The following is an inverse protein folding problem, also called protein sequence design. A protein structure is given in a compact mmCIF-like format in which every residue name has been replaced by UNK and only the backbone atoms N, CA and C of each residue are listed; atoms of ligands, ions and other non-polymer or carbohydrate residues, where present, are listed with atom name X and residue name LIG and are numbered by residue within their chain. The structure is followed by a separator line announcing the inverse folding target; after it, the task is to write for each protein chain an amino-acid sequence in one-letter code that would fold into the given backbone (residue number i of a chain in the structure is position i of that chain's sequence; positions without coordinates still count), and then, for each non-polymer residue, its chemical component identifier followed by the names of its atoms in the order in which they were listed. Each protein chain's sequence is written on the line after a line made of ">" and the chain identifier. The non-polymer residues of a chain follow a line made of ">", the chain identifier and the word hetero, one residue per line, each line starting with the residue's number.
data_IF_667342992779
#
_entry.id   IF_667342992779
#
_cell.length_a   1.000
_cell.length_b   1.000
_cell.length_c   1.000
_cell.angle_alpha   90.00
_cell.angle_beta   90.00
_cell.angle_gamma   90.00
#
_symmetry.space_group_name_H-M   'P 1'
#
loop_
_entity.id
_entity.type
_entity.pdbx_description
1 polymer ?
#
# COMPACT_ATOMS: atom_id res chain seq x y z
N UNK A 1 15.78 72.59 0.93
CA UNK A 1 16.63 71.64 1.21
C UNK A 1 16.15 70.39 1.85
N UNK A 2 15.59 70.79 3.25
CA UNK A 2 15.18 69.77 4.10
C UNK A 2 13.82 68.97 3.59
N UNK A 3 12.85 69.45 3.14
CA UNK A 3 11.73 69.21 2.37
C UNK A 3 12.24 67.95 1.46
N UNK A 4 13.15 67.97 0.78
CA UNK A 4 13.54 67.00 -0.36
C UNK A 4 14.07 65.82 0.66
N UNK A 5 14.98 66.47 1.91
CA UNK A 5 15.53 64.87 2.19
C UNK A 5 14.15 63.99 2.90
N UNK A 6 13.05 64.90 3.54
CA UNK A 6 12.29 64.27 3.93
C UNK A 6 11.20 63.22 3.36
N UNK A 7 10.63 63.73 1.68
CA UNK A 7 10.01 63.27 0.87
C UNK A 7 11.35 61.86 0.23
N UNK A 8 12.92 62.10 0.27
CA UNK A 8 13.38 60.92 0.07
C UNK A 8 13.09 59.49 0.84
N UNK A 9 12.83 60.08 2.15
CA UNK A 9 13.11 59.19 3.12
C UNK A 9 11.61 58.51 3.67
N UNK A 10 10.48 59.09 2.76
CA UNK A 10 8.86 58.58 2.96
C UNK A 10 9.37 57.87 1.66
N UNK A 11 9.70 58.02 0.82
CA UNK A 11 9.82 57.32 -0.66
C UNK A 11 10.33 55.79 0.04
N UNK A 12 11.51 55.98 0.36
CA UNK A 12 12.59 55.10 0.95
C UNK A 12 11.62 54.08 1.86
N UNK A 13 10.91 54.34 2.72
CA UNK A 13 10.43 53.86 4.32
C UNK A 13 9.11 52.90 3.21
N UNK A 14 8.74 53.18 2.39
CA UNK A 14 7.09 52.95 1.40
C UNK A 14 7.87 51.74 0.73
N UNK A 15 8.84 51.73 -0.13
CA UNK A 15 9.21 50.55 -0.90
C UNK A 15 9.81 49.50 0.87
N UNK A 16 9.90 49.53 1.51
CA UNK A 16 10.06 48.70 2.31
C UNK A 16 8.86 47.68 3.23
N UNK A 17 7.86 49.02 2.83
CA UNK A 17 6.46 48.01 3.16
C UNK A 17 5.65 47.30 1.81
N UNK A 18 6.80 47.46 0.58
CA UNK A 18 6.36 46.55 -0.34
C UNK A 18 6.63 44.58 -0.42
N UNK A 19 7.69 44.51 -0.17
CA UNK A 19 7.82 43.24 1.11
C UNK A 19 6.41 42.55 1.31
N UNK A 20 5.39 42.48 0.69
CA UNK A 20 4.29 41.64 1.33
C UNK A 20 4.50 39.95 0.70
N UNK A 21 4.26 39.31 2.25
CA UNK A 21 3.74 37.94 2.17
C UNK A 21 2.86 37.42 1.34
N UNK A 22 3.80 37.18 -0.19
CA UNK A 22 3.08 36.09 -0.78
C UNK A 22 2.49 34.75 0.03
N UNK A 23 1.09 34.58 0.11
CA UNK A 23 1.14 33.38 0.77
C UNK A 23 1.42 32.21 -0.18
N UNK A 24 1.81 31.06 0.40
CA UNK A 24 2.75 30.33 -0.34
C UNK A 24 1.17 29.31 -1.18
N UNK A 25 0.83 30.07 -1.55
CA UNK A 25 -0.35 29.38 -2.99
C UNK A 25 0.39 29.07 -4.08
N UNK A 26 1.39 29.81 -4.58
CA UNK A 26 1.94 29.73 -5.80
C UNK A 26 2.84 28.07 -6.39
N UNK A 27 2.90 27.51 -4.95
CA UNK A 27 3.58 26.28 -4.79
C UNK A 27 2.69 24.97 -4.50
N UNK A 28 1.20 25.92 -4.03
CA UNK A 28 0.40 24.83 -3.24
C UNK A 28 -0.50 23.85 -4.53
N UNK A 29 -0.11 22.34 -4.57
CA UNK A 29 -0.99 21.69 -4.93
C UNK A 29 -2.09 21.19 -5.06
N UNK A 30 -3.15 20.85 -5.94
CA UNK A 30 -4.69 20.54 -5.37
C UNK A 30 -4.24 19.36 -4.99
N UNK A 31 -5.21 18.81 -3.75
CA UNK A 31 -6.12 17.67 -3.67
C UNK A 31 -6.26 16.99 -4.23
N UNK A 32 -5.38 15.46 -4.29
CA UNK A 32 -6.12 14.57 -5.76
C UNK A 32 -6.63 13.35 -4.87
N UNK A 33 -7.35 12.41 -5.50
CA UNK A 33 -7.17 11.38 -4.79
C UNK A 33 -6.06 10.44 -4.67
N UNK A 34 -6.11 9.33 -3.68
CA UNK A 34 -5.10 8.54 -3.58
C UNK A 34 -4.67 7.46 -4.89
N UNK A 35 -3.62 7.44 -5.33
CA UNK A 35 -2.72 6.89 -6.42
C UNK A 35 -3.39 5.44 -6.84
N UNK A 36 -3.65 5.14 -7.88
CA UNK A 36 -3.78 4.06 -7.92
C UNK A 36 -2.67 3.20 -8.40
N UNK A 37 -2.90 2.17 -7.60
CA UNK A 37 -1.56 1.19 -8.22
C UNK A 37 -1.56 -0.25 -8.60
N UNK A 38 -1.00 -0.71 -9.48
CA UNK A 38 -1.28 -1.87 -10.01
C UNK A 38 -1.45 -3.07 -9.37
N UNK A 39 -1.05 -3.25 -8.17
CA UNK A 39 -1.60 -4.28 -7.12
C UNK A 39 -3.15 -4.20 -6.38
N UNK A 40 -3.08 -2.73 -6.04
CA UNK A 40 -5.15 -2.85 -6.33
C UNK A 40 -5.55 -2.98 -6.95
N UNK A 41 -5.32 -3.26 -8.25
CA UNK A 41 -5.93 -3.84 -10.19
C UNK A 41 -6.24 -5.15 -9.95
N UNK A 42 -4.77 -5.96 -9.79
CA UNK A 42 -4.85 -7.30 -9.62
C UNK A 42 -6.02 -7.45 -8.47
N UNK A 43 -6.03 -6.76 -7.45
CA UNK A 43 -6.69 -7.24 -6.15
C UNK A 43 -8.19 -6.89 -6.84
N UNK A 44 -8.46 -5.94 -7.13
CA UNK A 44 -9.71 -5.83 -8.03
C UNK A 44 -10.40 -6.90 -9.13
N UNK A 45 -9.62 -7.26 -9.75
CA UNK A 45 -9.36 -8.16 -10.76
C UNK A 45 -10.04 -9.44 -10.42
N UNK A 46 -9.65 -10.07 -8.97
CA UNK A 46 -9.64 -11.43 -8.62
C UNK A 46 -10.89 -12.12 -8.99
N UNK A 47 -10.83 -13.02 -9.16
CA UNK A 47 -12.38 -14.11 -9.84
C UNK A 47 -13.29 -13.69 -8.87
N UNK A 48 -14.32 -14.16 -8.99
CA UNK A 48 -15.31 -13.66 -8.04
C UNK A 48 -15.31 -14.90 -6.91
N UNK A 49 -15.87 -14.62 -5.53
CA UNK A 49 -15.82 -16.01 -4.30
C UNK A 49 -17.40 -16.95 -4.57
N UNK A 50 -17.33 -18.04 -4.80
CA UNK A 50 -18.37 -18.86 -4.37
C UNK A 50 -19.07 -18.56 -3.37
N UNK A 51 -18.73 -17.97 -2.19
CA UNK A 51 -19.20 -17.28 -1.27
C UNK A 51 -18.39 -15.87 -0.95
N UNK A 52 -19.07 -14.45 -0.44
CA UNK A 52 -18.25 -13.81 0.16
C UNK A 52 -18.22 -14.23 1.78
N UNK A 53 -17.07 -13.73 1.84
CA UNK A 53 -16.53 -14.09 3.32
C UNK A 53 -17.00 -13.38 4.28
N UNK A 54 -17.42 -13.30 5.56
CA UNK A 54 -17.83 -12.13 6.19
C UNK A 54 -16.36 -12.35 7.43
N UNK A 55 -15.40 -11.60 7.57
CA UNK A 55 -14.77 -10.97 8.01
C UNK A 55 -14.20 -9.80 8.90
N UNK A 56 -13.27 -9.91 10.14
CA UNK A 56 -12.98 -8.80 10.96
C UNK A 56 -11.44 -8.65 11.31
N UNK A 57 -10.93 -7.20 11.14
CA UNK A 57 -9.93 -6.97 11.18
C UNK A 57 -9.59 -6.28 13.14
N UNK A 58 -9.24 -6.52 13.67
CA UNK A 58 -9.10 -6.05 14.70
C UNK A 58 -7.77 -4.96 15.35
N UNK A 59 -7.04 -5.44 14.53
CA UNK A 59 -5.40 -4.53 14.35
C UNK A 59 -4.38 -5.03 13.60
N UNK A 60 -3.50 -4.03 13.23
CA UNK A 60 -2.87 -4.53 12.16
C UNK A 60 -1.68 -3.58 12.15
N UNK A 61 -0.68 -3.75 13.08
CA UNK A 61 0.59 -2.75 13.78
C UNK A 61 1.53 -2.94 13.02
N UNK A 62 2.35 -1.62 13.35
CA UNK A 62 3.82 -2.30 12.69
C UNK A 62 4.54 -2.69 14.39
N UNK A 63 4.96 -3.77 13.89
CA UNK A 63 6.07 -4.83 14.62
C UNK A 63 7.39 -4.93 14.83
N UNK A 64 7.99 -3.68 13.47
CA UNK A 64 9.12 -3.54 13.43
C UNK A 64 9.98 -2.89 14.14
N UNK A 65 9.37 -1.90 14.46
CA UNK A 65 9.88 -0.85 15.88
C UNK A 65 11.12 -0.01 15.39
N UNK A 66 10.74 0.14 14.07
CA UNK A 66 11.78 0.63 12.76
C UNK A 66 11.64 2.46 13.32
N UNK A 67 12.90 3.43 12.85
CA UNK A 67 12.45 4.93 12.99
C UNK A 67 13.03 5.32 12.15
N UNK A 68 12.88 5.98 11.11
CA UNK A 68 13.33 6.64 9.60
C UNK A 68 15.35 6.32 10.14
N UNK A 69 15.63 6.12 8.75
CA UNK A 69 17.17 5.78 8.86
C UNK A 69 17.49 7.43 8.31
N UNK A 70 18.36 8.11 9.43
CA UNK A 70 19.18 9.49 9.31
C UNK A 70 20.59 8.99 9.97
N UNK A 71 22.08 9.53 8.97
CA UNK A 71 23.12 9.28 9.10
C UNK A 71 23.67 10.31 10.12
N UNK A 72 23.06 11.45 10.69
CA UNK A 72 23.17 12.62 11.63
C UNK A 72 22.90 12.54 13.03
N UNK A 73 21.69 12.06 13.08
CA UNK A 73 21.17 11.66 14.38
C UNK A 73 19.91 11.02 14.71
N UNK A 74 19.72 10.54 15.85
CA UNK A 74 18.68 9.66 15.88
C UNK A 74 16.94 10.51 15.46
N UNK A 75 16.63 9.89 14.26
CA UNK A 75 15.21 9.91 14.48
C UNK A 75 14.16 9.31 15.17
N UNK A 76 12.68 10.31 15.63
CA UNK A 76 11.77 9.26 16.35
C UNK A 76 10.75 9.47 15.50
N UNK A 77 10.68 9.85 14.01
CA UNK A 77 9.31 9.02 13.04
C UNK A 77 10.11 7.98 12.96
N UNK A 78 8.75 7.25 13.00
CA UNK A 78 8.23 5.64 12.55
C UNK A 78 8.78 5.46 10.74
N UNK A 79 9.57 4.69 10.75
CA UNK A 79 10.20 4.35 9.39
C UNK A 79 8.63 3.68 8.66
N UNK A 80 7.54 3.39 9.25
CA UNK A 80 6.33 3.00 8.38
C UNK A 80 5.34 3.52 9.26
N UNK A 81 4.07 3.53 8.79
CA UNK A 81 2.87 3.94 8.96
C UNK A 81 2.14 3.27 10.03
N UNK A 82 1.92 4.16 10.83
CA UNK A 82 0.58 3.44 11.39
C UNK A 82 -0.61 3.11 11.55
N UNK A 83 -0.89 3.42 10.40
CA UNK A 83 -2.06 3.13 9.56
C UNK A 83 -2.42 2.04 9.08
N UNK A 84 -1.98 1.16 9.52
CA UNK A 84 -1.90 0.04 8.48
C UNK A 84 -3.29 -1.08 8.51
N UNK A 85 -3.98 -0.93 9.74
CA UNK A 85 -5.09 -1.61 9.92
C UNK A 85 -6.14 -1.03 9.29
N UNK A 86 -6.02 0.44 8.66
CA UNK A 86 -7.48 1.06 7.95
C UNK A 86 -7.14 1.08 5.86
N UNK A 87 -5.69 0.46 6.11
CA UNK A 87 -5.37 0.41 4.81
C UNK A 87 -5.25 -1.05 4.67
N UNK A 88 -5.30 -1.77 5.38
CA UNK A 88 -5.88 -3.76 5.37
C UNK A 88 -7.07 -3.49 4.81
N UNK A 89 -7.93 -2.50 5.92
CA UNK A 89 -9.50 -2.70 5.64
C UNK A 89 -10.15 -2.77 4.25
N UNK A 90 -9.60 -1.46 3.49
CA UNK A 90 -9.69 -0.76 2.27
C UNK A 90 -8.99 -1.75 1.57
N UNK A 91 -7.78 -2.77 1.29
CA UNK A 91 -7.57 -3.60 0.35
C UNK A 91 -8.64 -4.82 0.39
N UNK A 92 -8.92 -5.13 2.34
CA UNK A 92 -10.54 -6.47 1.86
C UNK A 92 -11.40 -6.07 1.11
N UNK A 93 -11.97 -4.28 1.14
CA UNK A 93 -13.39 -3.82 0.29
C UNK A 93 -12.42 -3.70 -1.04
N UNK A 94 -11.36 -4.20 -1.28
CA UNK A 94 -11.03 -3.82 -2.90
C UNK A 94 -10.85 -5.15 -3.35
N UNK A 95 -10.72 -6.22 -2.53
CA UNK A 95 -10.75 -7.39 -3.41
C UNK A 95 -12.13 -7.92 -4.23
N UNK A 96 -11.59 -8.10 -5.31
CA UNK A 96 -13.00 -8.69 -5.98
C UNK A 96 -13.65 -7.79 -6.58
N UNK A 97 -13.59 -5.98 -6.37
CA UNK A 97 -14.35 -5.07 -6.63
C UNK A 97 -14.77 -4.70 -8.05
N UNK A 98 -13.97 -5.52 -9.27
CA UNK A 98 -14.28 -5.35 -10.54
C UNK A 98 -15.12 -5.98 -10.82
N UNK A 99 -15.45 -7.18 -9.94
CA UNK A 99 -16.57 -8.59 -10.60
C UNK A 99 -17.42 -8.90 -8.90
N UNK A 100 -17.12 -9.73 -8.02
CA UNK A 100 -17.54 -9.66 -6.94
C UNK A 100 -17.12 -9.44 -5.68
N UNK A 101 -17.21 -8.46 -4.60
CA UNK A 101 -16.37 -8.60 -3.94
C UNK A 101 -16.30 -10.02 -3.09
N UNK A 102 -15.03 -9.82 -2.51
CA UNK A 102 -14.53 -11.47 -1.94
C UNK A 102 -15.73 -11.05 -0.54
N UNK A 103 -15.14 -10.07 0.48
CA UNK A 103 -15.35 -9.54 1.84
C UNK A 103 -16.97 -8.91 2.42
N UNK A 104 -17.30 -9.35 3.31
CA UNK A 104 -18.00 -8.29 3.94
C UNK A 104 -17.22 -8.07 5.08
N UNK A 105 -16.55 -6.93 5.44
CA UNK A 105 -15.74 -6.72 6.21
C UNK A 105 -16.59 -5.68 6.94
N UNK A 106 -16.30 -6.42 8.62
CA UNK A 106 -17.28 -6.10 9.73
C UNK A 106 -16.21 -5.53 10.80
N UNK A 107 -16.85 -4.14 11.42
CA UNK A 107 -15.92 -2.95 11.55
C UNK A 107 -15.52 -3.56 13.58
N UNK A 108 -14.30 -3.88 13.68
CA UNK A 108 -13.66 -4.23 15.06
C UNK A 108 -12.49 -3.55 15.57
N UNK A 109 -12.02 -2.88 14.73
CA UNK A 109 -11.06 -1.72 14.85
C UNK A 109 -11.63 -0.69 15.78
N UNK A 110 -12.72 -0.04 15.77
CA UNK A 110 -13.69 0.58 16.21
C UNK A 110 -14.29 0.68 16.81
N UNK A 111 -14.33 -1.02 17.51
CA UNK A 111 -15.98 -1.51 18.01
C UNK A 111 -16.74 -0.40 19.45
N UNK A 112 -15.43 0.28 19.97
CA UNK A 112 -15.99 0.85 20.93
C UNK A 112 -16.85 2.04 20.35
N UNK A 113 -16.60 2.41 19.98
CA UNK A 113 -17.12 3.87 18.89
C UNK A 113 -18.50 3.01 18.62
N UNK A 114 -18.58 2.17 17.62
CA UNK A 114 -19.89 1.83 17.09
C UNK A 114 -20.98 1.16 18.14
N UNK A 115 -20.29 0.46 19.22
CA UNK A 115 -21.40 0.18 20.74
C UNK A 115 -22.16 1.18 20.93
N UNK A 116 -20.69 2.91 21.87
CA UNK A 116 -21.20 3.97 21.89
C UNK A 116 -22.61 4.34 20.89
N UNK A 117 -22.22 4.37 19.81
CA UNK A 117 -23.33 5.21 19.07
C UNK A 117 -24.33 4.32 19.03
N UNK A 118 -24.71 2.49 19.33
CA UNK A 118 -25.83 1.98 19.30
C UNK A 118 -26.62 1.93 20.32
N UNK A 119 -25.41 2.49 21.75
CA UNK A 119 -25.93 2.87 22.89
C UNK A 119 -26.81 4.01 22.68
N UNK A 120 -26.26 5.38 22.14
CA UNK A 120 -27.26 6.67 21.56
C UNK A 120 -28.26 6.21 20.97
N UNK A 121 -28.49 5.34 20.22
CA UNK A 121 -29.37 4.80 19.56
C UNK A 121 -30.58 4.19 20.38
N UNK A 122 -29.73 3.20 21.13
CA UNK A 122 -31.00 2.63 22.12
C UNK A 122 -31.62 3.36 23.53
N UNK A 123 -31.04 4.39 23.57
CA UNK A 123 -31.49 5.55 24.55
C UNK A 123 -32.73 6.39 23.89
N UNK A 124 -32.22 7.02 22.75
CA UNK A 124 -32.90 7.96 21.88
C UNK A 124 -34.77 7.16 21.98
N UNK A 125 -34.51 5.78 21.11
CA UNK A 125 -35.33 4.66 21.01
C UNK A 125 -36.12 4.42 22.20
N UNK A 126 -35.78 4.28 23.17
CA UNK A 126 -36.61 4.20 24.37
C UNK A 126 -37.12 5.48 25.29
N UNK A 127 -36.67 6.42 24.72
CA UNK A 127 -38.09 8.02 25.02
C UNK A 127 -39.16 8.34 23.89
N UNK A 128 -38.75 7.75 22.66
CA UNK A 128 -39.68 8.14 21.42
C UNK A 128 -40.81 6.99 21.39
N UNK A 129 -41.90 7.14 20.62
CA UNK A 129 -42.84 6.64 20.58
C UNK A 129 -43.10 6.34 18.75
N UNK A 130 -43.19 5.57 18.24
CA UNK A 130 -43.38 6.15 16.74
C UNK A 130 -44.63 6.62 16.36
N UNK A 131 -45.02 6.70 14.99
CA UNK A 131 -46.49 7.05 14.56
C UNK A 131 -47.74 6.31 14.91
N UNK A 132 -47.77 5.43 15.27
CA UNK A 132 -49.00 4.49 15.86
C UNK A 132 -48.78 4.18 17.43
N UNK A 133 -48.14 5.44 17.92
CA UNK A 133 -48.04 5.33 19.62
C UNK A 133 -47.48 4.21 20.03
N UNK A 134 -46.60 3.55 19.23
CA UNK A 134 -45.75 2.03 19.75
C UNK A 134 -44.46 2.33 20.34
N UNK A 135 -43.69 1.70 21.75
CA UNK A 135 -42.48 1.57 21.49
C UNK A 135 -41.87 1.73 20.29
N UNK A 136 -40.64 1.95 19.86
CA UNK A 136 -39.52 1.78 18.69
C UNK A 136 -39.39 0.59 18.42
N UNK A 137 -38.96 -0.08 17.74
CA UNK A 137 -38.67 -1.58 17.95
C UNK A 137 -37.22 -1.33 18.10
N UNK A 138 -36.24 -2.79 18.95
CA UNK A 138 -35.10 -2.59 19.24
C UNK A 138 -34.21 -2.78 17.87
N UNK A 139 -33.15 -2.29 18.35
CA UNK A 139 -31.75 -2.30 17.16
C UNK A 139 -31.33 -3.63 16.45
N UNK A 140 -31.51 -4.34 15.23
CA UNK A 140 -30.73 -5.91 15.51
C UNK A 140 -29.39 -6.11 15.39
N UNK A 141 -29.26 -7.22 16.02
CA UNK A 141 -27.47 -7.97 16.09
C UNK A 141 -26.76 -7.36 15.16
N UNK A 142 -25.64 -7.09 15.79
CA UNK A 142 -24.37 -7.12 14.89
C UNK A 142 -23.70 -8.24 13.98
N UNK A 143 -23.85 -8.12 12.91
CA UNK A 143 -23.19 -9.27 11.75
C UNK A 143 -21.75 -9.93 12.34
N UNK A 144 -21.53 -10.90 12.65
CA UNK A 144 -20.55 -11.70 13.35
C UNK A 144 -19.90 -11.93 11.81
N UNK A 145 -18.31 -12.12 12.30
CA UNK A 145 -17.32 -12.37 11.49
C UNK A 145 -17.17 -14.34 11.67
N UNK A 146 -17.06 -14.62 10.49
CA UNK A 146 -16.46 -16.20 10.45
C UNK A 146 -15.41 -16.11 10.55
N UNK A 147 -14.07 -14.89 9.54
CA UNK A 147 -13.03 -15.22 10.02
C UNK A 147 -12.27 -14.15 10.64
N UNK A 148 -11.20 -14.37 10.92
CA UNK A 148 -10.12 -12.76 11.57
C UNK A 148 -9.02 -13.32 10.86
N UNK A 149 -9.01 -12.06 10.22
CA UNK A 149 -7.59 -11.62 9.09
C UNK A 149 -6.99 -10.41 10.49
N UNK A 150 -6.01 -10.89 11.10
CA UNK A 150 -4.98 -10.37 11.62
C UNK A 150 -3.70 -10.63 10.62
N UNK A 151 -2.77 -9.75 11.31
CA UNK A 151 -0.91 -9.28 10.98
C UNK A 151 -0.33 -8.47 11.15
N UNK A 152 0.52 -8.24 10.50
CA UNK A 152 1.40 -6.41 10.58
C UNK A 152 2.45 -6.53 10.03
N UNK A 153 3.09 -5.54 9.90
CA UNK A 153 4.54 -4.91 9.42
C UNK A 153 5.55 -5.27 10.37
N UNK A 154 6.29 -7.14 9.63
CA UNK A 154 6.67 -7.65 10.56
C UNK A 154 8.43 -7.32 9.98
N UNK A 155 8.75 -6.71 8.99
CA UNK A 155 10.19 -6.43 8.78
C UNK A 155 10.26 -4.68 8.35
N UNK A 156 11.14 -3.90 8.59
CA UNK A 156 11.59 -3.11 7.31
C UNK A 156 13.54 -2.90 7.55
N UNK A 157 13.67 -3.16 6.30
CA UNK A 157 15.53 -2.79 6.21
C UNK A 157 15.34 -1.83 5.33
N UNK A 158 16.49 -0.79 5.55
CA UNK A 158 16.97 0.20 4.21
C UNK A 158 18.56 -0.01 4.95
N UNK A 159 19.18 -0.21 3.85
CA UNK A 159 20.82 -0.35 3.19
C UNK A 159 20.61 0.24 2.32
N UNK A 160 22.47 1.33 2.70
CA UNK A 160 22.46 2.22 1.52
C UNK A 160 23.86 1.21 0.96
N UNK A 161 23.83 0.65 -0.28
CA UNK A 161 24.70 -0.19 -1.09
C UNK A 161 25.23 0.59 -2.07
N UNK A 162 26.48 0.15 -2.80
CA UNK A 162 27.21 0.61 -3.95
C UNK A 162 27.90 -0.60 -4.48
N UNK A 163 26.99 -0.37 -6.11
CA UNK A 163 27.65 -1.60 -7.40
C UNK A 163 27.31 -2.25 -7.41
N UNK A 164 27.28 -4.16 -7.87
CA UNK A 164 26.46 -4.97 -7.69
C UNK A 164 25.34 -5.47 -8.30
N UNK A 165 24.39 -6.28 -8.23
CA UNK A 165 23.63 -6.50 -9.11
C UNK A 165 22.22 -5.79 -9.11
N UNK A 166 22.18 -4.82 -8.30
CA UNK A 166 21.16 -3.64 -7.52
C UNK A 166 21.49 -2.31 -9.08
N UNK A 167 23.26 -2.33 -9.14
CA UNK A 167 23.29 -0.81 -9.32
C UNK A 167 23.35 -1.28 -11.10
N UNK A 168 23.57 -2.73 -11.69
CA UNK A 168 23.23 -2.99 -13.23
C UNK A 168 21.05 -2.82 -12.58
N UNK A 169 20.52 -3.33 -12.12
CA UNK A 169 19.48 -3.14 -12.37
C UNK A 169 18.69 -2.12 -12.59
N UNK A 170 19.70 -0.83 -12.03
CA UNK A 170 19.16 0.35 -11.68
C UNK A 170 19.71 1.55 -13.13
N UNK A 171 20.99 0.70 -13.94
CA UNK A 171 21.69 1.22 -15.12
C UNK A 171 23.05 2.39 -14.42
N UNK A 172 23.04 2.17 -13.25
CA UNK A 172 23.94 3.15 -12.45
C UNK A 172 25.23 2.67 -12.44
N UNK A 173 26.43 3.20 -12.60
CA UNK A 173 27.84 3.08 -12.20
C UNK A 173 28.25 2.72 -10.96
N UNK A 174 29.50 1.53 -10.85
CA UNK A 174 29.81 1.22 -9.81
C UNK A 174 30.31 1.68 -8.85
N UNK A 175 30.78 3.28 -8.79
CA UNK A 175 30.63 3.88 -7.71
C UNK A 175 29.27 4.99 -7.16
N UNK A 176 28.38 4.60 -7.83
CA UNK A 176 26.62 5.20 -7.31
C UNK A 176 26.38 4.59 -6.09
N UNK A 177 25.90 5.14 -5.12
CA UNK A 177 25.12 4.75 -3.85
C UNK A 177 24.17 4.75 -4.58
N UNK A 178 23.19 3.78 -4.24
CA UNK A 178 21.62 3.63 -4.38
C UNK A 178 21.16 3.27 -2.61
N UNK A 179 20.11 3.25 -2.54
CA UNK A 179 18.88 2.86 -0.78
C UNK A 179 18.34 1.36 -1.80
N UNK A 180 18.44 0.66 -0.94
CA UNK A 180 17.09 -0.54 -1.10
C UNK A 180 16.26 -0.61 0.13
N UNK A 181 15.08 -0.70 0.41
CA UNK A 181 14.14 -0.65 1.39
C UNK A 181 13.26 -1.65 1.11
N UNK A 182 13.79 -2.46 1.92
CA UNK A 182 12.44 -3.67 1.85
C UNK A 182 11.68 -3.77 2.74
N UNK A 183 10.09 -3.95 2.79
CA UNK A 183 8.98 -4.07 3.84
C UNK A 183 8.46 -5.65 3.51
N UNK A 184 8.28 -6.23 4.95
CA UNK A 184 7.87 -7.35 4.80
C UNK A 184 6.28 -7.36 5.76
N UNK A 185 5.51 -7.73 4.92
CA UNK A 185 3.66 -7.92 5.79
C UNK A 185 3.50 -9.07 5.96
N UNK A 186 3.55 -9.24 7.24
CA UNK A 186 2.45 -10.93 7.42
C UNK A 186 0.99 -10.42 7.70
N UNK A 187 0.57 -11.75 7.13
CA UNK A 187 -1.19 -12.11 7.34
C UNK A 187 -1.61 -13.53 7.33
N UNK A 188 -2.84 -13.71 8.35
CA UNK A 188 -3.42 -14.36 8.21
C UNK A 188 -5.01 -14.76 8.58
N UNK A 189 -5.29 -15.72 8.13
CA UNK A 189 -6.95 -15.83 8.49
C UNK A 189 -7.30 -16.85 9.35
N UNK A 190 -7.90 -16.73 10.11
CA UNK A 190 -8.15 -17.15 12.08
C UNK A 190 -9.12 -17.55 11.81
N UNK A 191 -9.84 -18.80 11.54
CA UNK A 191 -11.36 -19.35 11.99
C UNK A 191 -12.06 -18.68 13.37
N UNK A 192 -12.69 -18.02 13.56
CA UNK A 192 -13.49 -17.71 14.89
C UNK A 192 -13.91 -19.00 15.70
N UNK A 193 -14.47 -19.75 14.67
CA UNK A 193 -15.00 -20.42 15.05
C UNK A 193 -14.28 -21.97 16.41
N UNK A 194 -13.12 -22.10 15.63
CA UNK A 194 -12.17 -23.31 16.09
C UNK A 194 -10.86 -22.54 16.70
N UNK A 195 -10.33 -21.41 16.33
CA UNK A 195 -9.32 -20.57 16.49
C UNK A 195 -8.29 -21.11 15.73
N UNK A 196 -8.07 -21.98 14.92
CA UNK A 196 -7.42 -22.35 13.84
C UNK A 196 -7.06 -21.33 13.07
N UNK A 197 -5.40 -21.58 12.70
CA UNK A 197 -4.79 -20.56 11.66
C UNK A 197 -4.94 -21.21 10.32
N UNK A 198 -5.97 -20.96 9.41
CA UNK A 198 -6.07 -21.78 7.87
C UNK A 198 -4.89 -21.19 6.87
N UNK A 199 -5.19 -20.06 6.59
CA UNK A 199 -3.94 -19.49 5.61
C UNK A 199 -3.20 -18.38 6.63
N UNK A 200 -1.84 -18.46 6.05
CA UNK A 200 -0.70 -17.76 6.35
C UNK A 200 -0.26 -17.10 5.31
N UNK A 201 0.45 -15.68 5.23
CA UNK A 201 1.33 -15.21 3.77
C UNK A 201 2.46 -14.61 4.47
N UNK A 202 3.36 -14.62 3.75
CA UNK A 202 4.18 -13.36 3.96
C UNK A 202 4.43 -12.37 2.53
N UNK A 203 4.72 -11.47 2.35
CA UNK A 203 5.27 -10.59 1.10
C UNK A 203 5.71 -9.56 1.27
N UNK A 204 7.24 -9.64 0.49
CA UNK A 204 7.97 -8.54 0.10
C UNK A 204 7.79 -7.69 -0.38
N UNK A 205 7.93 -6.03 -0.13
CA UNK A 205 8.25 -5.53 -1.53
C UNK A 205 9.61 -4.48 -1.33
N UNK A 206 10.04 -4.18 -1.81
CA UNK A 206 11.28 -3.91 -2.37
C UNK A 206 11.59 -2.44 -2.78
N UNK A 207 12.50 -1.74 -2.33
CA UNK A 207 12.27 -0.30 -3.35
C UNK A 207 13.37 0.29 -3.36
N UNK A 208 13.58 0.30 -4.59
CA UNK A 208 15.23 1.35 -4.67
C UNK A 208 15.22 2.63 -4.75
N UNK A 209 16.24 3.29 -4.33
CA UNK A 209 16.39 4.79 -4.45
C UNK A 209 17.78 5.38 -4.54
N UNK A 210 17.46 6.29 -5.72
CA UNK A 210 19.12 6.71 -6.17
C UNK A 210 19.36 8.39 -5.36
N UNK A 211 20.45 8.51 -4.55
CA UNK A 211 20.33 9.98 -4.21
C UNK A 211 21.44 10.61 -4.52
N UNK A 212 20.80 11.60 -5.55
CA UNK A 212 21.86 12.66 -6.46
C UNK A 212 22.38 13.40 -5.18
N UNK A 213 23.71 13.62 -5.18
CA UNK A 213 24.29 14.98 -4.13
C UNK A 213 23.78 16.15 -4.89
N UNK A 214 22.96 16.83 -4.29
CA UNK A 214 22.59 18.39 -5.10
C UNK A 214 20.98 18.46 -5.63
N UNK A 215 20.40 17.46 -4.59
CA UNK A 215 18.48 17.40 -4.31
C UNK A 215 17.86 17.11 -6.06
N UNK A 216 18.41 16.82 -7.06
CA UNK A 216 17.58 15.82 -7.86
C UNK A 216 17.77 14.46 -7.96
N UNK A 217 16.38 14.08 -7.71
CA UNK A 217 16.06 12.63 -7.35
C UNK A 217 15.74 12.60 -9.33
N UNK A 218 17.22 11.65 -10.04
CA UNK A 218 17.08 11.25 -11.43
C UNK A 218 16.03 9.50 -11.43
N UNK A 219 15.28 9.81 -12.11
CA UNK A 219 14.12 9.06 -12.37
C UNK A 219 14.89 7.61 -13.08
N UNK A 220 15.25 6.82 -12.95
CA UNK A 220 16.04 5.77 -13.67
C UNK A 220 14.41 5.07 -14.13
N UNK A 221 13.64 5.56 -15.54
CA UNK A 221 12.85 4.86 -15.72
C UNK A 221 13.54 3.40 -16.23
N UNK A 222 13.37 2.29 -15.48
CA UNK A 222 12.93 0.74 -16.24
C UNK A 222 12.03 0.41 -16.67
N UNK A 223 11.96 -0.85 -17.32
CA UNK A 223 10.80 -1.73 -17.57
C UNK A 223 9.84 -2.13 -16.98
N UNK A 224 8.67 -1.22 -16.63
CA UNK A 224 7.60 -1.67 -15.49
C UNK A 224 7.29 -3.05 -15.07
N UNK A 225 6.94 -3.78 -16.81
CA UNK A 225 6.88 -4.63 -16.19
C UNK A 225 7.83 -5.66 -15.72
N UNK A 226 8.94 -5.82 -15.86
CA UNK A 226 9.87 -6.37 -14.74
C UNK A 226 9.91 -6.29 -13.00
N UNK A 227 9.41 -4.65 -12.75
CA UNK A 227 9.31 -4.20 -11.82
C UNK A 227 8.47 -4.96 -10.76
N UNK A 228 7.06 -5.55 -11.58
CA UNK A 228 5.98 -5.89 -11.35
C UNK A 228 5.92 -7.32 -10.60
N UNK A 229 6.52 -8.31 -11.94
CA UNK A 229 6.81 -9.51 -10.96
C UNK A 229 7.65 -10.11 -10.04
N UNK A 230 8.94 -9.33 -9.62
CA UNK A 230 9.77 -9.32 -9.32
C UNK A 230 9.73 -8.80 -7.81
N UNK A 231 9.14 -7.67 -7.88
CA UNK A 231 8.52 -6.96 -6.13
C UNK A 231 9.50 -5.77 -6.13
N UNK A 232 9.60 -5.44 -7.33
CA UNK A 232 10.86 -4.07 -7.03
C UNK A 232 10.24 -2.92 -7.64
N UNK A 233 10.39 -1.83 -7.22
CA UNK A 233 9.97 -0.38 -7.47
C UNK A 233 11.33 1.07 -7.34
N UNK A 234 11.34 1.83 -7.58
CA UNK A 234 12.14 2.81 -7.84
C UNK A 234 11.95 4.26 -7.69
N UNK A 235 12.53 4.82 -6.35
CA UNK A 235 11.99 6.68 -6.06
C UNK A 235 10.26 6.45 -5.63
N UNK A 236 10.03 5.27 -4.96
CA UNK A 236 8.76 4.94 -4.36
C UNK A 236 8.40 5.38 -2.83
N UNK A 237 6.91 6.18 -3.11
CA UNK A 237 7.28 6.67 -1.46
C UNK A 237 6.99 5.64 -0.41
N UNK A 238 7.48 5.24 0.74
CA UNK A 238 7.35 4.18 1.17
C UNK A 238 5.89 3.67 1.86
N UNK A 239 5.30 4.60 2.01
CA UNK A 239 3.39 4.72 2.12
C UNK A 239 3.09 3.56 1.20
N UNK A 240 3.26 4.10 -0.39
CA UNK A 240 2.81 3.27 -1.21
C UNK A 240 3.53 2.36 -1.33
N UNK A 241 4.51 1.82 -0.73
CA UNK A 241 5.03 0.26 -0.97
C UNK A 241 4.79 -0.09 0.47
N UNK A 242 4.32 0.06 1.63
CA UNK A 242 3.44 -0.68 2.80
C UNK A 242 2.28 -1.24 1.91
N UNK A 243 1.36 0.11 1.50
CA UNK A 243 0.19 -0.16 1.17
C UNK A 243 0.28 -1.07 -0.28
N UNK A 244 0.87 -1.26 -0.89
CA UNK A 244 1.04 -2.39 -2.36
C UNK A 244 1.55 -3.67 -1.65
N UNK A 245 2.50 -3.83 -0.35
CA UNK A 245 2.66 -5.32 0.00
C UNK A 245 1.32 -5.67 1.00
N UNK A 246 0.54 -4.62 1.69
CA UNK A 246 -0.65 -5.31 2.31
C UNK A 246 -1.65 -6.06 0.89
N UNK A 247 -2.12 -5.15 0.48
CA UNK A 247 -2.77 -5.72 -1.01
C UNK A 247 -2.37 -6.79 -1.83
N UNK A 248 -0.68 -6.78 -2.18
CA UNK A 248 -0.29 -8.17 -2.27
C UNK A 248 -0.98 -9.07 -1.33
N UNK A 249 -0.73 -9.21 0.21
CA UNK A 249 -0.90 -9.76 1.05
C UNK A 249 -2.13 -10.70 0.96
N UNK A 250 -3.42 -9.31 0.51
CA UNK A 250 -4.73 -9.84 0.68
C UNK A 250 -4.45 -11.03 -0.39
N UNK A 251 -4.64 -10.50 -2.04
CA UNK A 251 -4.26 -11.24 -2.88
C UNK A 251 -3.69 -12.97 -2.57
N UNK A 252 -2.76 -12.49 -2.15
CA UNK A 252 -2.09 -14.13 -1.93
C UNK A 252 -2.66 -14.87 -0.93
N UNK A 253 -3.24 -14.47 0.24
CA UNK A 253 -4.40 -14.85 1.40
C UNK A 253 -5.63 -15.20 0.53
N UNK A 254 -5.70 -14.67 -0.28
CA UNK A 254 -7.29 -14.94 -0.93
C UNK A 254 -6.82 -16.77 -1.91
N UNK A 255 -5.38 -16.66 -2.48
CA UNK A 255 -5.30 -17.36 -3.30
C UNK A 255 -5.06 -19.11 -2.70
N UNK A 256 -3.98 -18.06 -1.24
CA UNK A 256 -3.74 -19.54 -0.54
C UNK A 256 -4.54 -20.55 0.49
N UNK A 257 -5.83 -19.35 0.78
CA UNK A 257 -6.87 -19.93 1.44
C UNK A 257 -7.70 -21.00 0.85
N UNK A 258 -7.87 -20.30 -0.89
CA UNK A 258 -8.77 -21.11 -1.75
C UNK A 258 -7.61 -22.88 -1.98
N UNK A 259 -6.50 -22.52 -2.04
CA UNK A 259 -5.71 -23.47 -2.40
C UNK A 259 -5.63 -25.01 -1.60
N UNK A 260 -5.66 -24.45 -0.73
CA UNK A 260 -6.27 -25.40 0.61
C UNK A 260 -7.85 -25.71 0.73
N UNK A 261 -8.65 -25.23 -0.13
CA UNK A 261 -9.89 -25.78 -0.18
C UNK A 261 -10.83 -24.84 1.33
N UNK A 262 -10.35 -23.87 2.00
CA UNK A 262 -11.48 -23.06 3.03
C UNK A 262 -12.16 -22.26 2.35
N UNK A 263 -12.12 -21.95 0.97
CA UNK A 263 -13.19 -21.35 0.48
C UNK A 263 -12.89 -21.67 -1.26
N UNK A 264 -13.74 -20.79 -2.31
CA UNK A 264 -13.22 -21.59 -3.40
C UNK A 264 -13.54 -20.03 -4.21
N UNK A 265 -13.30 -20.21 -5.23
CA UNK A 265 -13.73 -19.45 -6.99
C UNK A 265 -15.08 -19.89 -7.55
N UNK A 266 -15.88 -18.63 -7.90
CA UNK A 266 -17.01 -19.15 -8.45
C UNK A 266 -16.42 -19.85 -10.01
N UNK A 267 -15.73 -19.41 -10.31
CA UNK A 267 -15.33 -20.09 -11.74
C UNK A 267 -14.14 -20.91 -10.95
N UNK A 268 -13.97 -22.33 -11.27
CA UNK A 268 -12.96 -23.12 -10.93
C UNK A 268 -12.10 -23.34 -11.80
N UNK A 269 -12.26 -23.34 -13.32
CA UNK A 269 -10.92 -22.97 -14.16
C UNK A 269 -10.51 -21.86 -13.78
N UNK A 270 -10.46 -20.60 -13.68
CA UNK A 270 -10.24 -19.25 -13.75
C UNK A 270 -8.97 -19.36 -12.49
N UNK A 271 -10.19 -20.09 -11.23
CA UNK A 271 -9.32 -20.65 -9.65
C UNK A 271 -8.29 -21.17 -9.94
N UNK A 272 -8.77 -22.39 -10.31
CA UNK A 272 -6.90 -23.20 -10.46
C UNK A 272 -6.50 -22.67 -11.06
N UNK A 273 -6.31 -21.95 -12.22
CA UNK A 273 -5.31 -21.16 -13.22
C UNK A 273 -4.40 -20.26 -11.99
N UNK A 274 -5.04 -19.41 -11.22
CA UNK A 274 -4.64 -18.10 -10.64
C UNK A 274 -4.00 -19.35 -9.12
N UNK A 275 -4.35 -20.02 -8.88
CA UNK A 275 -3.67 -20.93 -7.67
C UNK A 275 -2.38 -21.41 -8.16
N UNK A 276 -2.58 -22.00 -9.41
CA UNK A 276 -1.40 -22.57 -9.97
C UNK A 276 0.10 -21.47 -10.53
N UNK A 277 -0.29 -20.47 -10.35
CA UNK A 277 0.68 -19.67 -11.03
C UNK A 277 0.77 -18.86 -9.37
N UNK A 278 0.16 -18.69 -8.86
CA UNK A 278 0.73 -18.71 -7.10
C UNK A 278 1.26 -19.64 -6.26
N UNK A 279 1.58 -20.88 -7.05
CA UNK A 279 1.98 -21.77 -5.87
C UNK A 279 3.88 -21.82 -6.84
N UNK A 280 3.55 -21.32 -8.41
CA UNK A 280 4.89 -21.70 -8.68
C UNK A 280 5.73 -20.44 -8.44
N UNK A 281 4.85 -19.30 -8.07
CA UNK A 281 5.50 -18.25 -7.39
C UNK A 281 6.36 -18.29 -6.27
N UNK A 282 5.14 -18.69 -5.37
CA UNK A 282 5.57 -19.55 -3.99
C UNK A 282 6.43 -20.18 -3.83
N UNK A 283 6.69 -21.35 -4.19
CA UNK A 283 7.51 -22.61 -4.62
C UNK A 283 9.00 -22.16 -4.94
N UNK A 284 8.97 -21.06 -5.72
CA UNK A 284 10.48 -20.26 -6.19
C UNK A 284 10.92 -21.09 -7.91
N UNK A 285 9.70 -21.96 -8.29
CA UNK A 285 9.80 -22.22 -9.78
C UNK A 285 8.92 -20.58 -10.55
N UNK A 286 10.50 -19.65 -10.63
CA UNK A 286 9.96 -18.45 -11.70
C UNK A 286 10.03 -18.99 -12.89
N UNK A 287 8.42 -18.62 -13.74
CA UNK A 287 8.55 -19.16 -14.60
C UNK A 287 9.84 -18.72 -15.75
N UNK A 288 10.36 -19.82 -16.55
CA UNK A 288 11.46 -19.83 -17.38
C UNK A 288 11.14 -18.62 -18.27
N UNK A 289 12.14 -17.20 -17.96
CA UNK A 289 11.59 -15.85 -18.47
C UNK A 289 11.91 -16.19 -19.90
N UNK A 290 10.91 -15.92 -20.58
CA UNK A 290 11.42 -15.81 -22.12
C UNK A 290 12.69 -14.18 -21.84
N UNK A 291 13.76 -14.90 -22.18
CA UNK A 291 15.13 -14.58 -22.21
C UNK A 291 14.66 -13.37 -23.29
N UNK A 292 15.03 -12.19 -22.64
CA UNK A 292 15.12 -10.87 -23.99
C UNK A 292 16.47 -11.30 -24.78
N UNK A 293 15.71 -11.64 -26.19
CA UNK A 293 16.75 -12.63 -26.63
C UNK A 293 18.03 -10.84 -27.32
N UNK A 294 19.58 -11.65 -27.23
CA UNK A 294 20.14 -10.50 -27.24
C UNK A 294 20.08 -9.57 -28.57
N UNK A 295 20.20 -8.43 -28.77
CA UNK A 295 19.93 -8.21 -30.25
C UNK A 295 20.88 -8.81 -31.02
N UNK A 296 20.49 -8.83 -32.57
CA UNK A 296 20.93 -9.43 -33.39
C UNK A 296 22.40 -8.92 -33.80
N UNK A 297 23.51 -9.47 -33.58
CA UNK A 297 24.69 -9.33 -34.23
C UNK A 297 24.41 -8.62 -35.25
N UNK A 298 25.30 -7.46 -34.86
CA UNK A 298 25.30 -6.41 -36.70
C UNK A 298 25.93 -7.37 -37.52
N UNK A 299 25.51 -6.92 -38.63
CA UNK A 299 26.19 -7.60 -40.12
C UNK A 299 27.26 -6.93 -40.26
N UNK A 300 28.68 -7.95 -39.69
CA UNK A 300 29.64 -7.24 -40.55
C UNK A 300 29.41 -7.52 -42.08
N UNK A 301 29.46 -6.44 -42.25
CA UNK A 301 29.50 -6.03 -44.23
C UNK A 301 31.04 -6.64 -44.84
N UNK A 302 31.03 -8.42 -45.29
CA UNK A 302 31.79 -8.37 -46.02
C UNK A 302 32.11 -7.68 -47.58
N UNK A 303 32.56 -6.84 -47.61
CA UNK A 303 32.81 -5.97 -48.72
C UNK A 303 33.62 -6.73 -49.09
N UNK A 304 33.52 -7.60 -50.32
CA UNK A 304 33.86 -8.50 -51.87
C UNK A 304 35.47 -8.11 -52.84
N UNK A 305 36.45 -8.89 -52.24
CA UNK A 305 36.72 -9.26 -53.60
C UNK A 305 36.93 -10.37 -53.61
#
# INVERSE_FOLDING_TARGET
>A
MQTFRNLAAAASLLALAACGTTPATILAESATLGARTETVDELRELPAPRQRLDVAVFSFLDQTGQHRPNNNFAEYSFAVTQGGASILINALMEAGRSNTPWFRVVERNRVADLFQERQIIRANRSEHVGPDGRPLPPIGPLRNAGLLITGGIIAYDSNVLTGGLGANFLGIGGNTEYRRDNVSVFLRAVSVLTGEVLASVTTDKTIYSIGLQGGANRYVGFNKLLQIEAGYTTNEPRQLAVRQAIEKAVHALVVEGASKDYWGFADAERGRALIREYLTTRDGRIPPQATAGNPPDGQSGRGGA
#
